data_IF_349188490963
#
_entry.id   IF_349188490963
#
_cell.length_a   1.000
_cell.length_b   1.000
_cell.length_c   1.000
_cell.angle_alpha   90.00
_cell.angle_beta   90.00
_cell.angle_gamma   90.00
#
_symmetry.space_group_name_H-M   'P 1'
#
loop_
_entity.id
_entity.type
_entity.pdbx_description
1 polymer ?
#
# COMPACT_ATOMS: atom_id res chain seq x y z
N UNK A 1 21.02 48.75 -27.90
CA UNK A 1 19.44 48.71 -27.20
C UNK A 1 19.93 47.68 -26.03
N UNK A 2 19.98 48.08 -25.12
CA UNK A 2 19.81 47.19 -23.77
C UNK A 2 18.09 46.42 -23.00
N UNK A 3 18.26 45.47 -23.65
CA UNK A 3 16.92 44.43 -22.73
C UNK A 3 17.34 43.80 -21.89
N UNK A 4 17.52 44.40 -20.71
CA UNK A 4 17.09 43.36 -19.28
C UNK A 4 16.27 42.24 -19.16
N UNK A 5 16.63 41.31 -19.44
CA UNK A 5 15.69 40.29 -19.03
C UNK A 5 16.10 39.96 -17.46
N UNK A 6 14.71 39.64 -16.91
CA UNK A 6 14.71 39.84 -15.67
C UNK A 6 14.85 37.96 -15.33
N UNK A 7 15.82 37.98 -14.71
CA UNK A 7 15.88 35.98 -14.34
C UNK A 7 14.97 36.44 -12.91
N UNK A 8 13.51 35.39 -13.36
CA UNK A 8 12.90 34.80 -12.21
C UNK A 8 13.87 33.96 -10.65
N UNK A 9 14.62 34.63 -10.10
CA UNK A 9 15.38 34.28 -9.07
C UNK A 9 14.17 34.01 -8.23
N UNK A 10 13.21 32.80 -7.78
CA UNK A 10 11.88 32.22 -7.59
C UNK A 10 13.37 31.27 -6.73
N UNK A 11 13.90 31.89 -5.42
CA UNK A 11 14.13 31.14 -4.22
C UNK A 11 13.42 30.16 -3.75
N UNK A 12 13.94 28.56 -3.72
CA UNK A 12 12.99 27.49 -3.33
C UNK A 12 12.90 27.57 -2.02
N UNK A 13 12.03 28.77 -1.87
CA UNK A 13 11.24 28.55 -0.39
C UNK A 13 10.29 27.57 -0.01
N UNK A 14 10.40 26.40 0.76
CA UNK A 14 10.21 26.04 1.80
C UNK A 14 8.72 25.30 1.38
N UNK A 15 8.42 24.81 0.52
CA UNK A 15 7.13 23.85 0.55
C UNK A 15 7.33 22.71 0.79
N UNK A 16 6.93 22.81 2.26
CA UNK A 16 7.06 21.30 3.11
C UNK A 16 5.81 21.20 2.82
N UNK A 17 5.56 20.32 1.61
CA UNK A 17 4.55 19.98 0.70
C UNK A 17 4.51 18.62 1.58
N UNK A 18 3.14 18.69 2.35
CA UNK A 18 2.84 17.55 2.82
C UNK A 18 2.59 16.05 1.55
N UNK A 19 3.46 15.54 1.50
CA UNK A 19 3.44 14.13 0.77
C UNK A 19 2.43 13.63 0.31
N UNK A 20 2.46 13.89 -0.86
CA UNK A 20 1.09 13.59 -1.65
C UNK A 20 0.58 12.43 -1.19
N UNK A 21 -0.83 11.97 -0.86
CA UNK A 21 -1.65 10.73 -0.33
C UNK A 21 -0.70 9.61 -1.34
N UNK A 22 -0.97 9.88 -2.23
CA UNK A 22 -0.86 8.57 -3.37
C UNK A 22 0.41 8.39 -3.62
N UNK A 23 1.70 9.15 -3.54
CA UNK A 23 3.13 8.92 -3.37
C UNK A 23 3.20 7.67 -1.98
N UNK A 24 2.78 7.88 -0.24
CA UNK A 24 2.62 7.63 0.66
C UNK A 24 2.07 6.10 0.41
N UNK A 25 0.83 5.94 -0.70
CA UNK A 25 0.58 4.55 -1.12
C UNK A 25 1.60 3.62 -1.63
N UNK A 26 2.12 4.71 -2.87
CA UNK A 26 2.79 3.67 -3.34
C UNK A 26 4.18 3.42 -2.48
N UNK A 27 4.85 4.49 -1.73
CA UNK A 27 5.90 4.15 -0.87
C UNK A 27 5.32 3.04 -0.02
N UNK A 28 4.12 2.78 0.57
CA UNK A 28 3.81 2.13 1.26
C UNK A 28 3.84 0.27 1.01
N UNK A 29 3.26 0.33 -0.83
CA UNK A 29 3.82 -0.81 -1.39
C UNK A 29 4.55 -1.04 -2.18
N UNK A 30 5.85 -0.17 -2.16
CA UNK A 30 7.22 -0.42 -2.48
C UNK A 30 8.18 -0.52 -1.46
N UNK A 31 7.57 -0.67 0.06
CA UNK A 31 8.45 -0.63 1.10
C UNK A 31 8.18 -2.08 1.81
N UNK A 32 6.70 -2.11 1.75
CA UNK A 32 6.08 -3.44 1.87
C UNK A 32 5.70 -3.98 1.10
N UNK A 33 6.78 -5.66 0.81
CA UNK A 33 5.89 -6.37 -0.48
C UNK A 33 4.21 -6.30 -0.98
N UNK A 34 4.12 -6.22 -2.01
CA UNK A 34 2.71 -5.81 -2.75
C UNK A 34 2.23 -7.16 -2.23
N UNK A 35 0.97 -7.51 -1.43
CA UNK A 35 0.04 -8.10 -1.22
C UNK A 35 -0.19 -8.55 -2.64
N UNK A 36 0.12 -9.52 -2.59
CA UNK A 36 -0.32 -10.80 -3.78
C UNK A 36 -1.74 -10.60 -3.57
N UNK A 37 -2.82 -11.81 -4.22
CA UNK A 37 -4.04 -11.63 -4.25
C UNK A 37 -4.39 -12.92 -3.24
N UNK A 38 -3.08 -13.70 -3.30
CA UNK A 38 -2.83 -15.06 -2.38
C UNK A 38 -2.32 -14.17 -1.19
N UNK A 39 -1.58 -13.17 -0.73
CA UNK A 39 -2.04 -12.77 0.81
C UNK A 39 -3.49 -12.41 1.41
N UNK A 40 -3.99 -11.58 0.46
CA UNK A 40 -5.13 -10.74 0.71
C UNK A 40 -6.39 -12.27 1.21
N UNK A 41 -6.18 -13.35 -0.10
CA UNK A 41 -7.21 -14.69 0.67
C UNK A 41 -6.57 -15.14 1.96
N UNK A 42 -5.42 -15.46 1.83
CA UNK A 42 -4.84 -15.88 3.20
C UNK A 42 -5.43 -15.36 4.78
N UNK A 43 -5.08 -13.46 4.08
CA UNK A 43 -5.79 -12.97 5.44
C UNK A 43 -7.25 -13.07 5.38
N UNK A 44 -7.62 -12.92 4.88
CA UNK A 44 -9.42 -13.06 4.95
C UNK A 44 -9.76 -14.45 5.36
N UNK A 45 -9.15 -15.87 4.88
CA UNK A 45 -9.52 -16.49 5.63
C UNK A 45 -9.11 -17.15 7.10
N UNK A 46 -7.61 -16.14 7.63
CA UNK A 46 -7.37 -16.60 8.83
C UNK A 46 -8.74 -15.34 9.55
N UNK A 47 -9.08 -14.75 9.04
CA UNK A 47 -9.89 -13.33 9.63
C UNK A 47 -11.49 -14.09 9.66
N UNK A 48 -11.91 -14.69 9.29
CA UNK A 48 -12.99 -15.49 8.96
C UNK A 48 -13.52 -16.94 9.30
N UNK A 49 -12.25 -17.59 9.99
CA UNK A 49 -12.43 -18.80 9.79
C UNK A 49 -13.11 -19.60 11.15
N UNK A 50 -13.88 -18.94 12.07
CA UNK A 50 -15.06 -19.30 12.87
C UNK A 50 -16.50 -19.14 12.40
N UNK A 51 -16.26 -18.63 11.23
CA UNK A 51 -17.50 -18.37 10.27
C UNK A 51 -17.67 -19.16 9.24
N UNK A 52 -16.70 -20.06 9.02
CA UNK A 52 -16.53 -21.09 8.43
C UNK A 52 -17.65 -22.34 8.57
N UNK A 53 -18.52 -23.09 7.76
CA UNK A 53 -18.70 -24.48 8.28
C UNK A 53 -17.63 -25.60 8.50
N UNK A 54 -18.15 -26.32 9.62
CA UNK A 54 -17.06 -27.23 10.17
C UNK A 54 -16.54 -27.81 8.98
N UNK A 55 -17.01 -28.53 8.36
CA UNK A 55 -16.52 -29.33 6.90
C UNK A 55 -15.20 -28.81 6.63
N UNK A 56 -15.87 -27.69 6.15
CA UNK A 56 -15.00 -26.42 5.20
C UNK A 56 -13.72 -25.91 5.90
N UNK A 57 -14.00 -25.85 6.96
CA UNK A 57 -12.67 -25.44 8.31
C UNK A 57 -11.69 -26.28 8.30
N UNK A 58 -11.93 -27.74 8.56
CA UNK A 58 -10.87 -28.99 8.81
C UNK A 58 -10.18 -29.08 7.17
N UNK A 59 -10.99 -29.13 5.90
CA UNK A 59 -10.43 -28.88 5.11
C UNK A 59 -9.04 -27.92 4.89
N UNK A 60 -9.95 -26.52 5.24
CA UNK A 60 -8.66 -25.57 5.11
C UNK A 60 -7.66 -25.78 6.07
N UNK A 61 -7.30 -26.32 7.20
CA UNK A 61 -6.80 -26.61 8.25
C UNK A 61 -5.87 -27.98 8.09
N UNK A 62 -6.65 -28.88 7.60
CA UNK A 62 -5.59 -30.10 6.27
C UNK A 62 -4.71 -29.31 5.29
N UNK A 63 -5.38 -28.32 4.42
CA UNK A 63 -4.29 -27.79 3.36
C UNK A 63 -3.30 -26.77 4.29
N UNK A 64 -3.00 -26.49 5.66
CA UNK A 64 -2.57 -25.57 6.14
C UNK A 64 -2.70 -23.90 5.95
N UNK A 65 -3.89 -23.79 4.73
CA UNK A 65 -4.05 -22.37 4.63
C UNK A 65 -4.85 -21.69 5.07
N UNK A 66 -5.13 -21.71 7.22
CA UNK A 66 -5.64 -21.14 7.83
C UNK A 66 -4.88 -21.73 9.10
N UNK A 67 -4.43 -20.57 9.90
CA UNK A 67 -3.80 -20.62 11.26
C UNK A 67 -4.85 -19.82 12.12
#
# INVERSE_FOLDING_TARGET
MNMSVTQFTVRPAMVRRSRPFWRQIIDAVMEGRPRTGADEISAYLARHHYDFAPTLRIHLERRHVCV
#
